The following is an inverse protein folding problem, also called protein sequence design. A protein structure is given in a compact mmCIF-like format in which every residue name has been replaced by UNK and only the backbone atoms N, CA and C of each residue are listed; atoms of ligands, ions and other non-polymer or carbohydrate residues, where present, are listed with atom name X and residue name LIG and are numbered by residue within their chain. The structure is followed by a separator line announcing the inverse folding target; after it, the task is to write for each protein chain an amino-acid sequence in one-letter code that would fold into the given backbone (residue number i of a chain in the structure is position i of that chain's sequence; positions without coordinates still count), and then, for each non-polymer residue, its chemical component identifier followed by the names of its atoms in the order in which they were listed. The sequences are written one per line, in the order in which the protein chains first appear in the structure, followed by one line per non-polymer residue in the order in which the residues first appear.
data_IF_882153840880
#
_entry.id   IF_882153840880
#
_cell.length_a   1.000
_cell.length_b   1.000
_cell.length_c   1.000
_cell.angle_alpha   90.00
_cell.angle_beta   90.00
_cell.angle_gamma   90.00
#
_symmetry.space_group_name_H-M   'P 1'
#
loop_
_entity.id
_entity.type
_entity.pdbx_description
1 polymer ?
#
# COMPACT_ATOMS: atom_id res chain seq x y z
N UNK A 1 -6.00 -38.94 -6.34
CA UNK A 1 -6.48 -37.72 -7.57
C UNK A 1 -6.84 -36.30 -6.62
N UNK A 2 -7.66 -36.70 -5.38
CA UNK A 2 -7.82 -35.82 -4.60
C UNK A 2 -7.41 -34.78 -3.61
N UNK A 3 -6.23 -35.36 -3.10
CA UNK A 3 -5.02 -34.39 -2.24
C UNK A 3 -4.35 -33.47 -3.88
N UNK A 4 -3.94 -34.19 -4.64
CA UNK A 4 -3.70 -33.26 -5.85
C UNK A 4 -4.62 -31.87 -6.22
N UNK A 5 -6.00 -32.54 -5.52
CA UNK A 5 -6.92 -31.32 -5.89
C UNK A 5 -7.00 -30.10 -5.10
N UNK A 6 -6.32 -30.36 -4.21
CA UNK A 6 -6.64 -29.63 -2.45
C UNK A 6 -5.49 -28.76 -2.60
N UNK A 7 -4.67 -29.13 -3.21
CA UNK A 7 -2.88 -28.38 -2.73
C UNK A 7 -3.53 -27.51 -3.99
N UNK A 8 -3.94 -27.73 -5.97
CA UNK A 8 -4.17 -26.95 -6.50
C UNK A 8 -4.93 -25.83 -5.98
N UNK A 9 -6.56 -25.77 -5.15
CA UNK A 9 -7.03 -24.87 -4.53
C UNK A 9 -6.52 -24.13 -3.34
N UNK A 10 -5.76 -24.94 -2.76
CA UNK A 10 -4.67 -23.96 -1.84
C UNK A 10 -4.36 -22.48 -2.69
N UNK A 11 -3.46 -23.04 -3.55
CA UNK A 11 -2.35 -22.15 -4.30
C UNK A 11 -3.33 -21.25 -5.42
N UNK A 12 -4.35 -21.74 -5.66
CA UNK A 12 -4.93 -20.99 -6.68
C UNK A 12 -5.92 -19.78 -5.81
N UNK A 13 -6.12 -20.27 -4.10
CA UNK A 13 -6.35 -19.01 -3.46
C UNK A 13 -5.65 -18.25 -3.38
N UNK A 14 -4.23 -18.62 -2.41
CA UNK A 14 -2.95 -17.87 -2.45
C UNK A 14 -2.50 -17.23 -3.75
N UNK A 15 -2.91 -17.35 -4.56
CA UNK A 15 -2.58 -16.59 -6.19
C UNK A 15 -3.76 -15.71 -6.18
N UNK A 16 -4.51 -15.94 -5.72
CA UNK A 16 -5.90 -14.95 -6.05
C UNK A 16 -5.77 -13.76 -5.27
N UNK A 17 -5.22 -14.20 -3.42
CA UNK A 17 -5.48 -13.83 -3.03
C UNK A 17 -4.22 -12.44 -2.84
N UNK A 18 -2.87 -12.67 -3.51
CA UNK A 18 -1.54 -11.81 -3.98
C UNK A 18 -2.00 -10.85 -4.75
N UNK A 19 -3.07 -11.55 -6.02
CA UNK A 19 -3.35 -10.35 -6.69
C UNK A 19 -4.10 -9.28 -6.26
N UNK A 20 -5.03 -9.18 -5.24
CA UNK A 20 -5.92 -8.28 -4.40
C UNK A 20 -4.84 -7.70 -3.89
N UNK A 21 -3.66 -7.84 -2.94
CA UNK A 21 -2.96 -7.38 -2.38
C UNK A 21 -2.25 -6.44 -3.27
N UNK A 22 -2.17 -7.34 -4.73
CA UNK A 22 -1.04 -6.28 -5.44
C UNK A 22 -2.06 -5.25 -5.53
N UNK A 23 -2.82 -5.19 -6.07
CA UNK A 23 -3.84 -3.66 -6.41
C UNK A 23 -3.95 -2.86 -5.73
N UNK A 24 -4.24 -3.55 -4.41
CA UNK A 24 -4.16 -2.22 -3.28
C UNK A 24 -3.02 -1.56 -3.21
N UNK A 25 -2.18 -2.32 -3.66
CA UNK A 25 -0.40 -1.47 -3.69
C UNK A 25 -0.10 -0.25 -5.21
N UNK A 26 -0.96 -0.96 -5.62
CA UNK A 26 -0.97 -0.20 -7.05
C UNK A 26 -1.99 0.50 -7.20
N UNK A 27 -3.06 0.81 -6.67
CA UNK A 27 -3.99 1.76 -6.09
C UNK A 27 -3.20 2.98 -4.72
N UNK A 28 -3.08 2.45 -3.96
CA UNK A 28 -1.73 3.64 -3.17
C UNK A 28 -1.12 4.35 -4.10
N UNK A 29 0.11 4.14 -5.30
CA UNK A 29 0.91 4.27 -5.90
C UNK A 29 0.08 5.01 -6.73
N UNK A 30 -1.00 4.74 -7.30
CA UNK A 30 -1.62 5.66 -8.20
C UNK A 30 -1.89 7.14 -7.40
N UNK A 31 -2.50 6.87 -6.23
CA UNK A 31 -3.20 7.72 -5.84
C UNK A 31 -1.79 8.40 -4.91
N UNK A 32 -0.90 8.28 -4.31
CA UNK A 32 0.16 8.93 -4.36
C UNK A 32 0.57 9.86 -5.15
N UNK A 33 0.91 8.90 -6.28
CA UNK A 33 1.41 9.87 -7.62
C UNK A 33 0.85 10.82 -7.93
N UNK A 34 -0.61 10.92 -7.79
CA UNK A 34 -1.29 11.93 -8.30
C UNK A 34 -1.31 12.92 -7.49
N UNK A 35 -1.10 12.88 -6.15
CA UNK A 35 -1.06 13.68 -5.20
C UNK A 35 -0.26 14.15 -5.27
N UNK A 36 1.65 13.83 -5.26
CA UNK A 36 2.51 14.19 -6.05
C UNK A 36 2.69 15.39 -7.02
N UNK A 37 2.04 14.85 -8.08
CA UNK A 37 2.08 15.46 -9.39
C UNK A 37 0.98 16.91 -9.39
N UNK A 38 -0.07 16.36 -8.68
CA UNK A 38 -0.90 17.83 -8.46
C UNK A 38 -0.03 18.94 -7.58
N UNK A 39 0.85 18.17 -6.68
CA UNK A 39 1.21 19.43 -5.77
C UNK A 39 2.49 19.86 -6.66
N UNK A 40 3.29 19.17 -7.32
CA UNK A 40 4.30 19.56 -8.09
C UNK A 40 3.89 20.61 -9.45
N UNK A 41 3.14 20.48 -9.92
CA UNK A 41 2.40 20.63 -11.18
C UNK A 41 1.47 21.88 -11.16
N UNK A 42 1.18 22.02 -10.04
CA UNK A 42 0.28 23.16 -9.82
C UNK A 42 0.91 24.36 -8.56
N UNK A 43 0.84 25.20 -9.21
CA UNK A 43 1.79 26.37 -8.29
C UNK A 43 -0.08 26.96 -7.75
N UNK A 44 -0.89 26.49 -8.35
CA UNK A 44 -2.49 27.06 -7.64
C UNK A 44 -2.87 26.28 -6.69
N UNK A 45 -2.72 25.15 -6.72
CA UNK A 45 -2.73 24.08 -5.99
C UNK A 45 -2.43 24.48 -4.37
N UNK A 46 -1.12 25.17 -4.05
CA UNK A 46 -0.68 25.57 -3.09
C UNK A 46 -0.51 26.66 -2.77
N UNK A 47 -1.50 27.61 -3.17
CA UNK A 47 -1.51 29.25 -2.49
C UNK A 47 -1.74 29.18 -1.13
N UNK A 48 -2.61 28.37 -0.74
CA UNK A 48 -2.46 28.53 0.66
C UNK A 48 -1.89 27.10 1.79
N UNK A 49 -1.85 27.73 2.64
CA UNK A 49 -1.72 26.56 3.96
C UNK A 49 -2.98 25.74 3.97
N UNK A 50 -4.51 26.72 3.76
CA UNK A 50 -5.29 26.03 3.87
C UNK A 50 -5.35 24.60 2.92
N UNK A 51 -5.13 24.96 1.66
CA UNK A 51 -5.23 24.47 0.50
C UNK A 51 -4.50 22.97 0.93
N UNK A 52 -3.07 23.09 1.31
CA UNK A 52 -2.60 22.58 1.87
C UNK A 52 -2.52 20.99 2.44
N UNK A 53 -3.71 21.54 3.74
CA UNK A 53 -4.12 20.95 5.12
C UNK A 53 -5.10 20.51 4.60
N UNK A 54 -6.26 20.76 3.77
CA UNK A 54 -7.11 19.32 2.95
C UNK A 54 -6.60 18.30 2.06
N UNK A 55 -5.47 19.07 1.20
CA UNK A 55 -4.61 17.75 0.24
C UNK A 55 -4.08 16.86 1.12
N UNK A 56 -3.40 17.30 2.27
CA UNK A 56 -3.00 16.62 3.05
C UNK A 56 -3.84 15.20 3.99
N UNK A 57 -4.86 16.39 4.27
CA UNK A 57 -6.32 15.74 4.75
C UNK A 57 -7.00 14.48 4.22
N UNK A 58 -7.08 15.11 3.15
CA UNK A 58 -7.82 13.97 1.90
C UNK A 58 -6.39 12.85 2.13
N UNK A 59 -5.74 12.97 1.64
CA UNK A 59 -4.41 12.05 1.42
C UNK A 59 -4.44 10.87 2.83
N UNK A 60 -4.41 11.56 3.85
CA UNK A 60 -4.52 10.75 4.75
C UNK A 60 -5.90 10.01 5.25
N UNK A 61 -6.64 10.74 4.86
CA UNK A 61 -7.88 9.77 5.27
C UNK A 61 -8.03 8.52 4.09
N UNK A 62 -7.22 8.72 2.91
CA UNK A 62 -7.15 7.54 1.70
C UNK A 62 -6.64 6.33 1.84
N UNK A 63 -5.38 6.76 2.76
CA UNK A 63 -4.21 5.95 3.03
C UNK A 63 -4.61 5.53 4.47
N UNK A 64 -5.23 5.63 5.12
CA UNK A 64 -5.87 5.00 6.50
C UNK A 64 -7.02 3.88 5.99
N UNK A 65 -8.07 3.87 4.48
CA UNK A 65 -9.16 3.48 4.05
C UNK A 65 -7.77 2.33 3.15
N UNK A 66 -6.95 2.67 2.56
CA UNK A 66 -6.15 1.91 1.67
C UNK A 66 -5.32 1.08 2.67
N UNK A 67 -4.70 1.16 3.50
CA UNK A 67 -3.99 0.72 4.54
C UNK A 67 -4.61 -0.86 5.41
N UNK A 68 -5.79 0.11 5.96
CA UNK A 68 -7.12 -0.95 6.81
C UNK A 68 -7.31 -2.82 5.43
N UNK A 69 -7.11 -2.39 4.01
CA UNK A 69 -7.79 -3.10 3.56
C UNK A 69 -6.48 -4.58 3.31
N UNK A 70 -5.46 -3.38 2.86
CA UNK A 70 -4.20 -3.58 2.41
C UNK A 70 -3.57 -4.90 4.11
N UNK A 71 -3.98 -4.16 5.30
CA UNK A 71 -3.64 -5.03 6.12
C UNK A 71 -3.79 -6.31 5.92
N UNK A 72 -5.63 -6.11 6.28
CA UNK A 72 -6.35 -7.41 6.47
C UNK A 72 -5.98 -8.26 4.82
N UNK A 73 -5.94 -7.81 4.05
CA UNK A 73 -5.22 -8.52 2.64
C UNK A 73 -4.17 -9.03 2.73
N UNK A 74 -2.97 -9.09 3.51
CA UNK A 74 -1.45 -8.90 3.58
C UNK A 74 -1.95 -10.49 5.04
N UNK A 75 -2.49 -9.98 6.01
CA UNK A 75 -3.36 -11.21 6.90
C UNK A 75 -4.08 -12.22 6.43
N UNK A 76 -4.98 -12.38 5.56
CA UNK A 76 -5.86 -13.44 4.56
C UNK A 76 -4.36 -14.05 3.75
N UNK A 77 -3.18 -13.36 3.12
CA UNK A 77 -2.46 -13.83 2.66
C UNK A 77 -1.49 -14.96 2.90
N UNK A 78 -1.42 -14.64 4.34
CA UNK A 78 -0.41 -15.17 5.39
C UNK A 78 -1.01 -16.60 5.88
N UNK A 79 -2.48 -16.03 5.91
CA UNK A 79 -3.81 -17.34 5.76
C UNK A 79 -3.48 -18.41 4.90
N UNK A 80 -3.63 -18.02 4.10
CA UNK A 80 -3.76 -18.85 2.74
C UNK A 80 -2.10 -19.60 2.40
N UNK A 81 -1.27 -19.13 2.51
CA UNK A 81 0.12 -19.22 2.83
C UNK A 81 0.36 -20.18 3.38
N UNK A 82 -0.09 -20.36 5.04
CA UNK A 82 0.03 -21.62 5.56
C UNK A 82 -0.58 -22.55 5.42
N UNK A 83 -2.20 -21.87 4.45
CA UNK A 83 -2.60 -23.60 3.98
C UNK A 83 -2.04 -24.37 3.10
N UNK A 84 -1.44 -23.72 2.13
CA UNK A 84 -0.97 -24.37 0.85
C UNK A 84 0.68 -24.39 1.29
N UNK A 85 1.33 -24.42 2.29
CA UNK A 85 2.41 -24.88 2.92
C UNK A 85 2.09 -26.03 3.76
N UNK A 86 0.67 -26.32 4.18
CA UNK A 86 0.08 -27.29 5.09
C UNK A 86 0.10 -28.70 3.77
N UNK A 87 -0.94 -28.47 3.08
CA UNK A 87 -0.95 -29.11 1.89
C UNK A 87 -0.27 -29.65 1.05
N UNK A 88 0.68 -28.92 1.03
CA UNK A 88 2.06 -29.18 0.10
C UNK A 88 3.01 -30.03 1.15
N UNK A 89 2.97 -30.17 2.42
CA UNK A 89 4.03 -31.21 3.26
C UNK A 89 3.49 -31.99 3.01
N UNK A 90 1.98 -32.28 2.90
CA UNK A 90 1.15 -33.27 3.37
C UNK A 90 1.52 -34.38 2.45
N UNK A 91 1.72 -33.82 0.64
CA UNK A 91 1.98 -34.58 -0.54
C UNK A 91 3.66 -34.78 -0.13
N UNK A 92 4.58 -34.45 0.60
CA UNK A 92 5.88 -34.31 0.45
C UNK A 92 6.47 -33.30 -0.54
N UNK A 93 6.27 -32.35 -0.53
CA UNK A 93 6.65 -30.79 -1.39
C UNK A 93 7.21 -29.90 0.21
N UNK A 94 7.97 -29.74 -0.43
CA UNK A 94 8.71 -28.15 0.35
C UNK A 94 8.34 -26.90 -0.71
N UNK A 95 7.26 -25.94 0.33
CA UNK A 95 6.71 -24.67 -0.36
C UNK A 95 8.03 -23.75 0.12
N UNK A 96 8.99 -23.71 0.21
CA UNK A 96 10.42 -22.85 1.46
C UNK A 96 9.42 -21.19 0.49
N UNK A 97 9.69 -20.57 -0.83
CA UNK A 97 9.02 -19.51 -1.61
C UNK A 97 7.69 -19.23 -1.11
N UNK A 98 6.87 -20.03 -0.37
CA UNK A 98 5.39 -19.25 0.04
C UNK A 98 5.37 -18.14 1.02
N UNK A 99 6.68 -17.69 1.54
CA UNK A 99 6.85 -17.33 3.20
C UNK A 99 6.11 -15.88 2.65
N UNK A 100 5.71 -15.07 2.84
CA UNK A 100 4.99 -13.57 2.58
C UNK A 100 5.79 -12.79 3.46
N UNK A 101 5.64 -11.76 3.49
CA UNK A 101 6.38 -10.54 3.76
C UNK A 101 5.19 -10.02 5.34
N UNK A 102 6.49 -9.61 6.57
CA UNK A 102 5.63 -9.77 7.85
C UNK A 102 4.99 -8.70 7.68
N UNK A 103 3.62 -8.54 8.32
CA UNK A 103 2.59 -7.16 8.54
C UNK A 103 3.13 -6.60 9.07
N UNK A 104 3.94 -6.32 10.00
CA UNK A 104 5.02 -5.21 10.28
C UNK A 104 5.88 -4.67 9.69
N UNK A 105 6.60 -5.57 9.16
CA UNK A 105 7.48 -4.88 7.91
C UNK A 105 6.27 -3.38 6.72
N UNK A 106 5.60 -4.57 6.43
CA UNK A 106 4.89 -3.65 5.50
C UNK A 106 4.04 -2.43 5.83
N UNK A 107 3.45 -2.37 7.08
CA UNK A 107 2.80 -1.54 7.61
C UNK A 107 3.85 -0.22 7.73
N UNK A 108 4.85 -0.96 8.70
CA UNK A 108 6.17 0.25 8.54
C UNK A 108 6.28 0.78 7.27
N UNK A 109 6.81 0.24 6.41
CA UNK A 109 7.28 0.78 4.88
C UNK A 109 6.03 1.76 4.48
N UNK A 110 4.95 1.33 4.86
CA UNK A 110 3.65 2.03 4.21
C UNK A 110 3.56 3.01 4.90
N UNK A 111 3.88 3.42 5.78
CA UNK A 111 3.61 4.61 6.91
C UNK A 111 4.67 5.61 6.91
N UNK A 112 6.11 4.81 6.52
CA UNK A 112 7.37 5.68 6.26
C UNK A 112 7.02 6.52 4.90
N UNK A 113 6.42 5.96 3.46
CA UNK A 113 6.28 6.39 2.40
C UNK A 113 4.83 7.70 2.46
N UNK A 114 4.01 7.47 3.08
CA UNK A 114 2.80 8.45 3.69
C UNK A 114 3.58 9.69 4.08
N UNK A 115 4.24 9.56 5.43
CA UNK A 115 4.70 10.56 5.89
C UNK A 115 5.48 11.16 5.22
N UNK A 116 6.47 10.58 4.16
CA UNK A 116 7.45 11.27 3.16
C UNK A 116 6.76 12.10 2.26
N UNK A 117 6.10 11.52 1.95
CA UNK A 117 4.92 12.50 0.74
C UNK A 117 4.04 13.77 1.09
N UNK A 118 3.41 13.55 2.95
CA UNK A 118 2.80 14.38 3.35
C UNK A 118 4.16 15.86 4.02
N UNK A 119 5.12 15.08 4.69
CA UNK A 119 6.25 16.24 4.63
C UNK A 119 6.72 16.58 3.40
N UNK A 120 6.79 16.55 2.31
CA UNK A 120 6.97 16.95 0.48
C UNK A 120 6.37 17.92 0.19
N UNK A 121 4.96 17.40 0.90
CA UNK A 121 3.90 18.47 0.19
C UNK A 121 3.73 19.91 1.19
N UNK A 122 3.93 19.51 2.56
CA UNK A 122 3.93 20.36 3.21
C UNK A 122 5.04 21.58 3.13
N UNK A 123 6.52 21.05 2.74
CA UNK A 123 7.72 21.44 2.58
C UNK A 123 7.50 22.28 1.02
N UNK A 124 7.15 21.56 -0.01
CA UNK A 124 6.88 22.52 -1.34
C UNK A 124 5.88 23.95 -1.05
N UNK A 125 4.76 23.49 -0.82
CA UNK A 125 4.12 24.49 -0.28
C UNK A 125 4.77 25.87 0.60
N UNK A 126 5.33 25.40 1.76
CA UNK A 126 6.23 26.52 2.52
C UNK A 126 7.55 27.21 1.70
N UNK A 127 8.10 26.31 0.77
CA UNK A 127 9.30 26.86 -0.30
C UNK A 127 8.69 27.99 -0.98
N UNK A 128 6.90 27.85 -1.82
CA UNK A 128 5.91 28.10 -2.28
C UNK A 128 5.82 29.99 -1.77
N UNK A 129 5.45 29.80 -0.44
CA UNK A 129 4.94 31.18 0.37
C UNK A 129 6.21 31.69 0.59
N UNK A 130 7.12 31.25 0.68
CA UNK A 130 8.11 32.18 1.13
C UNK A 130 8.66 33.00 -0.10
N UNK A 131 8.51 32.66 -1.29
CA UNK A 131 9.00 33.28 -2.52
C UNK A 131 8.02 34.24 -2.71
N UNK A 132 6.42 34.22 -2.20
CA UNK A 132 5.32 35.08 -2.38
C UNK A 132 5.57 36.31 -1.77
N UNK A 133 5.85 36.01 -0.33
CA UNK A 133 6.18 37.00 0.80
C UNK A 133 7.36 37.71 0.47
N UNK A 134 8.34 37.27 -0.37
CA UNK A 134 9.67 38.42 -0.76
C UNK A 134 9.64 38.85 -2.30
N UNK A 135 8.12 38.85 -2.54
CA UNK A 135 7.80 40.09 -3.77
C UNK A 135 7.03 41.43 -3.47
#
# INVERSE_FOLDING_TARGET
MTELLSLKEALDLYQTQYSQVDKLWSYFSTFTLAVLGFTIGSEKATKSMKEVSTIVCGYLVFCAGNFSALFLGQQQLNDFANIAMTAAISQGYKLDSLKPSSLFSIGFFYWCVVTAVCIGVIFIASKRQQAAGKS
#
